data_IF_907382916618
#
_entry.id   IF_907382916618
#
_cell.length_a   1.000
_cell.length_b   1.000
_cell.length_c   1.000
_cell.angle_alpha   90.00
_cell.angle_beta   90.00
_cell.angle_gamma   90.00
#
_symmetry.space_group_name_H-M   'P 1'
#
loop_
_entity.id
_entity.type
_entity.pdbx_description
1 polymer ?
#
# COMPACT_ATOMS: atom_id res chain seq x y z
N UNK A 1 53.75 -42.60 -16.42
CA UNK A 1 52.67 -42.19 -17.41
C UNK A 1 51.08 -42.66 -17.06
N UNK A 2 50.65 -44.20 -16.17
CA UNK A 2 49.91 -44.15 -15.59
C UNK A 2 48.99 -43.18 -14.85
N UNK A 3 49.91 -42.21 -13.83
CA UNK A 3 49.95 -41.33 -13.12
C UNK A 3 48.76 -39.76 -13.35
N UNK A 4 50.10 -39.54 -14.66
CA UNK A 4 49.62 -38.35 -15.39
C UNK A 4 48.09 -38.21 -15.93
N UNK A 5 47.73 -39.17 -16.36
CA UNK A 5 46.66 -40.20 -17.34
C UNK A 5 45.84 -40.12 -16.11
N UNK A 6 45.55 -40.49 -14.77
CA UNK A 6 44.87 -40.31 -13.96
C UNK A 6 44.59 -39.15 -13.68
N UNK A 7 45.41 -38.72 -13.06
CA UNK A 7 45.06 -36.77 -12.71
C UNK A 7 44.72 -35.43 -14.03
N UNK A 8 44.79 -35.89 -15.31
CA UNK A 8 44.33 -35.34 -16.44
C UNK A 8 42.83 -35.60 -16.38
N UNK A 9 42.50 -37.09 -16.12
CA UNK A 9 41.03 -37.24 -16.36
C UNK A 9 39.98 -36.79 -14.90
N UNK A 10 41.20 -36.67 -13.92
CA UNK A 10 39.71 -36.24 -12.85
C UNK A 10 39.99 -34.64 -12.89
N UNK A 11 40.73 -33.94 -13.69
CA UNK A 11 40.91 -32.39 -13.60
C UNK A 11 39.40 -32.43 -15.03
N UNK A 12 39.65 -33.06 -15.74
CA UNK A 12 38.75 -32.91 -16.68
C UNK A 12 37.21 -33.14 -16.70
N UNK A 13 37.04 -34.69 -15.80
CA UNK A 13 35.78 -34.71 -14.69
C UNK A 13 35.27 -33.86 -14.34
N UNK A 14 36.24 -33.37 -13.19
CA UNK A 14 36.23 -31.67 -12.51
C UNK A 14 35.51 -30.78 -13.30
N UNK A 15 36.13 -30.63 -14.10
CA UNK A 15 35.58 -29.16 -14.64
C UNK A 15 34.43 -29.20 -15.67
N UNK A 16 34.31 -30.88 -16.01
CA UNK A 16 32.42 -30.80 -17.09
C UNK A 16 31.78 -31.21 -15.82
N UNK A 17 31.67 -31.16 -14.56
CA UNK A 17 30.89 -31.35 -13.33
C UNK A 17 30.35 -29.81 -13.20
N UNK A 18 31.60 -29.55 -13.01
CA UNK A 18 31.28 -27.58 -12.33
C UNK A 18 30.62 -27.19 -13.70
N UNK A 19 31.18 -27.30 -14.88
CA UNK A 19 30.36 -26.60 -15.91
C UNK A 19 28.79 -27.39 -16.19
N UNK A 20 28.51 -28.92 -15.90
CA UNK A 20 27.38 -28.72 -16.31
C UNK A 20 26.63 -28.36 -14.70
N UNK A 21 27.38 -28.49 -13.73
CA UNK A 21 26.55 -27.53 -12.60
C UNK A 21 26.29 -26.02 -12.84
N UNK A 22 27.13 -25.94 -13.22
CA UNK A 22 26.47 -24.09 -13.44
C UNK A 22 25.36 -23.78 -14.50
N UNK A 23 25.61 -24.69 -15.61
CA UNK A 23 24.33 -24.82 -16.46
C UNK A 23 22.99 -25.08 -16.34
N UNK A 24 23.04 -26.22 -15.30
CA UNK A 24 21.76 -26.66 -14.54
C UNK A 24 21.04 -25.14 -13.78
N UNK A 25 22.47 -24.96 -12.93
CA UNK A 25 21.80 -23.43 -12.40
C UNK A 25 21.19 -22.54 -12.93
N UNK A 26 21.78 -21.80 -13.98
CA UNK A 26 21.53 -21.03 -14.98
C UNK A 26 20.03 -21.31 -15.30
N UNK A 27 19.75 -22.12 -16.05
CA UNK A 27 18.96 -23.05 -16.63
C UNK A 27 17.19 -23.04 -15.59
N UNK A 28 17.87 -23.24 -14.62
CA UNK A 28 16.97 -23.78 -13.10
C UNK A 28 16.45 -22.15 -12.79
N UNK A 29 17.42 -21.00 -12.48
CA UNK A 29 17.61 -19.59 -12.98
C UNK A 29 16.22 -18.82 -13.64
N UNK A 30 17.06 -19.29 -15.03
CA UNK A 30 15.74 -18.86 -16.02
C UNK A 30 13.97 -19.47 -15.97
N UNK A 31 14.02 -20.93 -15.42
CA UNK A 31 12.97 -21.03 -15.41
C UNK A 31 12.41 -20.25 -14.30
N UNK A 32 12.81 -20.41 -13.02
CA UNK A 32 12.41 -19.32 -11.96
C UNK A 32 11.76 -17.85 -12.56
N UNK A 33 12.60 -16.76 -12.91
CA UNK A 33 12.54 -15.57 -13.76
C UNK A 33 11.17 -15.76 -14.51
N UNK A 34 11.17 -16.84 -15.55
CA UNK A 34 9.94 -17.10 -16.51
C UNK A 34 9.07 -17.39 -15.70
N UNK A 35 8.76 -18.35 -14.76
CA UNK A 35 7.52 -18.01 -14.20
C UNK A 35 7.48 -17.29 -13.17
N UNK A 36 8.19 -16.31 -12.90
CA UNK A 36 7.59 -15.18 -12.15
C UNK A 36 7.25 -14.18 -13.19
N UNK A 37 7.37 -14.19 -14.30
CA UNK A 37 6.98 -13.52 -15.47
C UNK A 37 5.89 -14.07 -16.18
N UNK A 38 4.99 -15.49 -15.92
CA UNK A 38 4.27 -15.76 -16.27
C UNK A 38 2.87 -15.06 -16.95
N UNK A 39 2.52 -14.21 -16.24
CA UNK A 39 1.53 -13.48 -16.12
C UNK A 39 1.45 -12.80 -17.16
N UNK A 40 2.87 -12.22 -17.64
CA UNK A 40 2.75 -10.74 -18.80
C UNK A 40 3.46 -11.52 -19.98
N UNK A 41 2.81 -13.06 -20.30
CA UNK A 41 2.70 -13.91 -21.62
C UNK A 41 1.28 -13.45 -22.03
N UNK A 42 -0.07 -13.42 -21.08
CA UNK A 42 -1.12 -12.66 -21.42
C UNK A 42 -1.41 -11.32 -21.86
N UNK A 43 -1.80 -10.80 -23.15
CA UNK A 43 -1.95 -9.65 -24.04
C UNK A 43 -2.56 -8.63 -23.08
N UNK A 44 -3.62 -9.26 -22.74
CA UNK A 44 -4.87 -8.40 -21.70
C UNK A 44 -4.13 -8.07 -20.52
N UNK A 45 -3.56 -9.01 -19.96
CA UNK A 45 -2.94 -8.54 -17.99
C UNK A 45 -1.90 -7.71 -18.26
N UNK A 46 -0.70 -8.20 -19.47
CA UNK A 46 0.05 -6.88 -20.19
C UNK A 46 -0.30 -5.36 -20.22
N UNK A 47 -1.17 -5.29 -20.91
CA UNK A 47 -1.56 -3.97 -21.45
C UNK A 47 -2.56 -3.06 -20.43
N UNK A 48 -3.55 -3.68 -19.09
CA UNK A 48 -3.70 -3.85 -17.74
C UNK A 48 -2.95 -3.10 -16.74
N UNK A 49 -1.92 -4.38 -17.02
CA UNK A 49 -0.70 -3.83 -15.55
C UNK A 49 -0.26 -2.54 -16.34
N UNK A 50 0.29 -2.57 -17.64
CA UNK A 50 1.34 -0.94 -17.65
C UNK A 50 0.23 -0.18 -17.47
N UNK A 51 -0.90 -0.03 -17.78
CA UNK A 51 -2.42 1.36 -17.24
C UNK A 51 -2.31 1.55 -16.53
N UNK A 52 -2.20 0.62 -15.20
CA UNK A 52 -2.75 0.30 -13.93
C UNK A 52 -1.54 0.72 -12.88
N UNK A 53 -0.21 0.49 -13.82
CA UNK A 53 1.21 1.04 -13.21
C UNK A 53 1.20 2.39 -13.29
N UNK A 54 1.03 3.27 -14.55
CA UNK A 54 0.44 4.35 -14.90
C UNK A 54 0.00 5.20 -13.70
N UNK A 55 -1.34 4.72 -13.93
CA UNK A 55 -2.10 5.20 -13.12
C UNK A 55 -1.97 5.33 -11.58
N UNK A 56 -1.15 4.21 -10.95
CA UNK A 56 -0.98 3.80 -9.59
C UNK A 56 0.45 5.27 -9.28
N UNK A 57 1.07 5.34 -10.11
CA UNK A 57 2.66 6.11 -10.22
C UNK A 57 1.89 7.56 -10.18
N UNK A 58 0.67 8.08 -11.04
CA UNK A 58 0.23 9.24 -10.72
C UNK A 58 -0.42 9.38 -9.40
N UNK A 59 -1.36 8.46 -9.34
CA UNK A 59 -1.81 8.85 -7.88
C UNK A 59 -0.87 8.88 -6.63
N UNK A 60 0.06 8.00 -6.68
CA UNK A 60 1.01 8.01 -5.55
C UNK A 60 1.62 9.98 -5.69
N UNK A 61 2.20 9.95 -6.80
CA UNK A 61 2.22 11.49 -7.15
C UNK A 61 1.74 12.68 -6.38
N UNK A 62 0.23 12.52 -7.05
CA UNK A 62 -0.88 13.58 -6.41
C UNK A 62 -0.63 13.41 -5.19
N UNK A 63 -1.11 11.94 -3.99
CA UNK A 63 -1.10 12.31 -3.17
C UNK A 63 0.12 13.14 -1.96
N UNK A 64 1.53 13.30 -2.53
CA UNK A 64 2.20 13.83 -1.94
C UNK A 64 2.12 15.46 -2.67
N UNK A 65 1.94 15.54 -3.87
CA UNK A 65 1.55 17.07 -4.10
C UNK A 65 0.52 17.76 -3.36
N UNK A 66 -0.66 16.87 -3.15
CA UNK A 66 -1.88 17.33 -2.65
C UNK A 66 -1.83 17.47 -0.84
N UNK A 67 -0.80 16.36 -0.42
CA UNK A 67 -1.15 16.35 0.84
C UNK A 67 -0.08 18.39 1.23
N UNK A 68 1.24 18.50 0.19
CA UNK A 68 1.92 19.59 0.87
C UNK A 68 0.91 20.60 0.36
N UNK A 69 0.09 20.75 -0.99
CA UNK A 69 -0.70 21.82 -0.96
C UNK A 69 -1.45 22.03 0.21
N UNK A 70 -2.12 21.10 0.66
CA UNK A 70 -2.96 21.39 2.04
C UNK A 70 -2.39 21.61 2.88
N UNK A 71 -0.96 21.99 3.54
CA UNK A 71 -0.10 22.15 4.26
C UNK A 71 -0.26 23.70 4.12
N UNK A 72 0.36 24.10 3.15
CA UNK A 72 0.77 25.25 2.40
C UNK A 72 -0.62 26.20 2.40
N UNK A 73 -1.76 26.07 2.27
CA UNK A 73 -3.01 26.43 2.44
C UNK A 73 -3.24 27.02 3.68
N UNK A 74 -3.18 25.91 5.10
CA UNK A 74 -4.02 25.97 5.59
C UNK A 74 -3.06 25.97 6.97
N UNK A 75 -1.66 25.70 6.98
CA UNK A 75 -0.72 25.68 7.80
C UNK A 75 -1.10 24.75 8.92
N UNK A 76 -1.99 23.79 8.77
CA UNK A 76 -3.28 22.72 9.99
C UNK A 76 -2.56 21.22 9.92
N UNK A 77 -2.35 20.88 11.06
CA UNK A 77 -2.37 19.22 10.91
C UNK A 77 -4.11 18.83 10.71
N UNK A 78 -4.97 19.67 11.32
CA UNK A 78 -6.15 18.96 11.25
C UNK A 78 -6.65 18.65 10.23
N UNK A 79 -6.30 19.77 9.05
CA UNK A 79 -6.58 19.66 7.53
C UNK A 79 -6.05 18.36 6.64
N UNK A 80 -4.48 17.95 7.30
CA UNK A 80 -4.10 16.87 6.64
C UNK A 80 -4.71 15.96 7.24
N UNK A 81 -5.31 15.47 8.24
CA UNK A 81 -6.06 14.05 8.68
C UNK A 81 -7.22 14.19 7.96
N UNK A 82 -8.10 15.78 8.00
CA UNK A 82 -9.62 15.54 7.57
C UNK A 82 -9.47 15.09 6.17
N UNK A 83 -8.58 15.63 5.34
CA UNK A 83 -8.07 15.09 3.89
C UNK A 83 -8.15 13.11 3.79
N UNK A 84 -7.10 13.22 4.49
CA UNK A 84 -7.07 11.86 4.58
C UNK A 84 -8.15 10.39 5.17
N UNK A 85 -9.25 11.27 6.08
CA UNK A 85 -10.07 10.86 6.12
C UNK A 85 -11.35 10.92 5.43
N UNK A 86 -11.75 12.03 5.12
CA UNK A 86 -12.11 12.38 3.66
C UNK A 86 -12.04 11.30 2.25
N UNK A 87 -10.86 11.18 2.28
CA UNK A 87 -10.57 10.42 1.13
C UNK A 87 -10.97 8.74 1.55
N UNK A 88 -10.61 8.61 2.72
CA UNK A 88 -10.96 7.06 2.80
C UNK A 88 -12.23 6.54 3.52
N UNK A 89 -13.02 7.90 3.98
CA UNK A 89 -14.42 7.44 4.38
C UNK A 89 -15.45 6.98 3.40
N UNK A 90 -15.15 7.27 1.86
CA UNK A 90 -16.36 6.74 1.33
C UNK A 90 -15.92 5.12 0.97
N UNK A 91 -14.72 5.00 1.10
CA UNK A 91 -13.83 3.68 0.79
C UNK A 91 -14.89 2.82 1.96
N UNK A 92 -14.61 3.09 2.96
CA UNK A 92 -15.19 2.09 4.12
C UNK A 92 -16.62 1.57 4.24
N UNK A 93 -17.26 2.81 3.89
CA UNK A 93 -19.05 3.07 3.45
C UNK A 93 -19.50 2.39 2.97
N UNK A 94 -18.79 2.65 1.41
CA UNK A 94 -19.35 2.12 -0.03
C UNK A 94 -18.92 0.76 -0.87
N UNK A 95 -17.58 0.27 -0.13
CA UNK A 95 -16.54 -0.76 -0.40
C UNK A 95 -17.69 -2.31 -0.57
N UNK A 96 -18.65 -2.22 0.36
CA UNK A 96 -19.24 -3.27 0.46
C UNK A 96 -20.03 -3.67 -0.99
N UNK A 97 -20.87 -2.23 -0.98
CA UNK A 97 -22.02 -1.69 -2.05
C UNK A 97 -21.55 -1.98 -3.29
N UNK A 98 -19.84 -1.57 -3.41
CA UNK A 98 -19.24 -1.52 -4.63
C UNK A 98 -18.84 -3.01 -5.40
N UNK A 99 -18.54 -3.85 -3.73
CA UNK A 99 -18.29 -5.37 -4.92
C UNK A 99 -19.62 -5.42 -5.20
N UNK A 100 -20.93 -5.96 -4.27
CA UNK A 100 -22.20 -6.03 -4.87
C UNK A 100 -22.49 -5.92 -6.44
N UNK A 101 -21.83 -4.01 -6.00
CA UNK A 101 -22.24 -3.74 -7.95
C UNK A 101 -21.32 -4.11 -9.31
N UNK A 102 -19.91 -4.16 -8.35
CA UNK A 102 -18.95 -5.02 -9.29
C UNK A 102 -19.35 -6.68 -9.62
N UNK A 103 -20.11 -7.28 -8.98
CA UNK A 103 -20.67 -8.50 -9.04
C UNK A 103 -22.00 -8.43 -10.14
N UNK A 104 -22.70 -7.51 -10.23
CA UNK A 104 -23.95 -7.77 -10.88
C UNK A 104 -23.53 -6.49 -12.05
N UNK A 105 -23.12 -5.53 -12.45
CA UNK A 105 -22.55 -4.94 -13.62
C UNK A 105 -21.14 -5.76 -14.47
N UNK A 106 -21.42 -4.85 -15.13
CA UNK A 106 -20.09 -4.70 -15.87
C UNK A 106 -18.48 -4.41 -15.26
N UNK A 107 -18.11 -5.36 -14.64
CA UNK A 107 -16.64 -4.78 -13.98
C UNK A 107 -15.83 -4.19 -14.79
N UNK A 108 -15.49 -4.30 -15.92
CA UNK A 108 -14.97 -2.65 -17.08
C UNK A 108 -15.38 -1.41 -16.71
N UNK A 109 -16.57 -1.37 -17.30
CA UNK A 109 -17.55 -0.02 -17.52
C UNK A 109 -17.41 0.22 -16.13
N UNK A 110 -17.53 -0.48 -14.96
CA UNK A 110 -17.37 0.55 -13.49
C UNK A 110 -16.25 1.09 -13.04
N UNK A 111 -15.07 0.57 -13.34
CA UNK A 111 -13.66 0.61 -13.16
C UNK A 111 -13.65 1.80 -14.21
N UNK A 112 -13.50 1.92 -15.31
CA UNK A 112 -14.22 3.01 -16.52
C UNK A 112 -14.75 4.46 -15.89
N UNK A 113 -15.83 4.42 -15.38
CA UNK A 113 -16.36 4.91 -14.81
C UNK A 113 -15.74 5.86 -13.35
N UNK A 114 -15.17 5.15 -12.74
CA UNK A 114 -14.30 5.34 -11.98
C UNK A 114 -13.45 6.14 -12.38
N UNK A 115 -12.37 5.98 -13.15
CA UNK A 115 -11.40 6.50 -14.09
C UNK A 115 -11.74 7.43 -14.61
N UNK A 116 -12.63 7.68 -15.05
CA UNK A 116 -13.48 9.25 -15.49
C UNK A 116 -13.82 10.13 -14.19
N UNK A 117 -14.02 9.86 -13.04
CA UNK A 117 -14.54 10.39 -11.99
C UNK A 117 -12.90 10.73 -11.47
N UNK A 118 -11.70 10.14 -11.19
CA UNK A 118 -10.92 10.47 -10.76
C UNK A 118 -10.13 11.61 -11.76
N UNK A 119 -9.99 11.32 -13.21
CA UNK A 119 -9.53 11.90 -14.24
C UNK A 119 -10.37 13.12 -13.74
N UNK A 120 -11.81 13.45 -13.53
CA UNK A 120 -11.92 14.99 -13.57
C UNK A 120 -11.69 15.34 -12.19
N UNK A 121 -11.46 14.74 -10.76
CA UNK A 121 -11.20 15.26 -10.08
C UNK A 121 -10.01 15.71 -10.14
N UNK A 122 -9.44 15.13 -10.29
CA UNK A 122 -7.12 15.32 -10.73
C UNK A 122 -7.26 16.82 -11.78
N UNK A 123 -7.85 16.44 -13.44
CA UNK A 123 -8.17 17.73 -13.60
C UNK A 123 -8.58 18.92 -13.38
N UNK A 124 -9.65 18.78 -12.17
CA UNK A 124 -10.41 20.15 -11.78
C UNK A 124 -9.64 20.44 -10.88
N UNK A 125 -8.54 20.00 -10.12
CA UNK A 125 -7.91 20.57 -9.13
C UNK A 125 -6.41 21.20 -10.05
N UNK A 126 -6.12 20.63 -10.80
CA UNK A 126 -5.42 21.53 -11.78
C UNK A 126 -5.63 22.37 -12.60
N UNK A 127 -6.68 22.78 -12.57
CA UNK A 127 -7.82 24.09 -13.42
C UNK A 127 -7.99 24.96 -12.38
N UNK A 128 -8.55 24.35 -11.14
CA UNK A 128 -8.27 25.74 -9.65
C UNK A 128 -7.05 26.22 -9.39
N UNK A 129 -6.14 25.04 -9.47
CA UNK A 129 -4.55 25.47 -8.90
C UNK A 129 -4.00 26.54 -10.45
N UNK A 130 -4.39 26.45 -11.61
CA UNK A 130 -3.89 27.08 -12.79
C UNK A 130 -4.67 28.47 -12.27
N UNK A 131 -6.06 28.76 -12.13
CA UNK A 131 -6.44 30.12 -12.17
C UNK A 131 -6.63 30.69 -10.75
N UNK A 132 -5.75 30.29 -9.80
CA UNK A 132 -5.28 30.39 -8.89
C UNK A 132 -6.35 31.06 -7.52
N UNK A 133 -7.85 30.03 -7.78
CA UNK A 133 -8.84 29.91 -7.27
C UNK A 133 -9.01 28.79 -6.12
N UNK A 134 -8.33 27.70 -5.94
CA UNK A 134 -8.48 27.16 -5.41
C UNK A 134 -8.21 27.33 -3.42
N UNK A 135 -9.21 26.26 -3.31
CA UNK A 135 -9.17 26.76 -1.80
C UNK A 135 -9.55 25.03 -1.07
N UNK A 136 -9.14 25.22 -0.03
CA UNK A 136 -8.92 23.94 1.20
C UNK A 136 -10.58 23.14 1.16
N UNK A 137 -11.67 23.69 1.20
CA UNK A 137 -13.42 23.25 0.69
C UNK A 137 -13.03 22.13 -0.70
N UNK A 138 -12.09 22.70 -1.78
CA UNK A 138 -12.41 22.20 -3.29
C UNK A 138 -11.47 21.27 -2.71
N UNK A 139 -10.48 20.86 -2.19
CA UNK A 139 -9.81 19.78 -1.88
C UNK A 139 -10.41 18.84 -1.40
N UNK A 140 -10.85 18.91 -0.38
CA UNK A 140 -12.22 18.51 0.41
C UNK A 140 -12.91 17.40 0.35
N UNK A 141 -13.86 17.97 -0.62
CA UNK A 141 -14.59 17.57 -1.54
C UNK A 141 -14.59 16.87 -2.93
N UNK A 142 -13.27 17.50 -3.35
CA UNK A 142 -12.71 15.98 -4.51
C UNK A 142 -12.06 14.94 -4.10
N UNK A 143 -11.63 15.27 -2.82
CA UNK A 143 -11.19 13.92 -2.13
C UNK A 143 -12.09 13.26 -1.79
N UNK A 144 -13.54 13.55 -1.19
CA UNK A 144 -14.40 13.06 -1.27
C UNK A 144 -14.72 11.90 -1.99
N UNK A 145 -15.03 12.97 -3.20
CA UNK A 145 -15.70 12.14 -4.70
C UNK A 145 -14.49 11.02 -5.43
N UNK A 146 -13.39 11.23 -4.74
CA UNK A 146 -12.07 10.60 -5.64
C UNK A 146 -12.31 9.17 -4.14
N UNK A 147 -12.75 9.15 -2.91
CA UNK A 147 -13.01 8.14 -2.06
C UNK A 147 -14.31 7.17 -2.79
N UNK A 148 -15.33 8.11 -2.97
CA UNK A 148 -16.48 7.39 -3.59
C UNK A 148 -15.96 6.46 -4.97
N UNK A 149 -15.72 7.34 -6.09
CA UNK A 149 -15.08 6.75 -7.22
C UNK A 149 -14.09 5.41 -6.66
N UNK A 150 -12.79 5.55 -6.03
CA UNK A 150 -12.57 4.23 -5.55
C UNK A 150 -13.42 3.04 -4.89
N UNK A 151 -14.25 3.43 -3.94
CA UNK A 151 -15.31 2.38 -3.20
C UNK A 151 -15.56 1.48 -4.36
N UNK A 152 -15.88 1.76 -5.82
CA UNK A 152 -16.39 0.79 -6.25
C UNK A 152 -15.37 0.39 -7.53
N UNK A 153 -14.18 1.08 -8.14
CA UNK A 153 -13.12 1.21 -8.83
C UNK A 153 -12.33 0.01 -8.25
N UNK A 154 -12.21 0.09 -6.59
CA UNK A 154 -10.97 -0.65 -6.19
C UNK A 154 -11.58 -2.37 -6.77
N UNK A 155 -12.90 -2.89 -6.32
CA UNK A 155 -13.72 -3.82 -6.12
C UNK A 155 -13.58 -4.99 -7.80
N UNK A 156 -14.00 -3.58 -8.36
CA UNK A 156 -13.86 -3.85 -9.77
C UNK A 156 -12.63 -4.39 -10.36
N UNK A 157 -11.43 -3.79 -9.85
CA UNK A 157 -10.86 -3.84 -10.55
C UNK A 157 -10.32 -5.13 -10.03
N UNK A 158 -9.81 -5.58 -8.78
CA UNK A 158 -9.79 -6.68 -8.09
C UNK A 158 -10.02 -8.13 -9.02
N UNK A 159 -11.79 -7.97 -9.65
CA UNK A 159 -12.32 -8.94 -9.67
C UNK A 159 -12.26 -9.41 -11.32
N UNK A 160 -11.56 -8.01 -12.10
CA UNK A 160 -11.12 -8.20 -13.47
C UNK A 160 -9.30 -8.98 -13.55
N UNK A 161 -9.03 -8.83 -12.57
CA UNK A 161 -7.30 -9.40 -12.99
C UNK A 161 -7.49 -10.81 -12.76
N UNK A 162 -8.54 -11.84 -12.06
CA UNK A 162 -8.82 -13.29 -12.31
C UNK A 162 -9.27 -13.88 -14.02
N UNK A 163 -9.91 -12.83 -14.67
CA UNK A 163 -10.44 -12.99 -16.26
C UNK A 163 -9.11 -12.36 -17.01
N UNK A 164 -7.69 -12.06 -16.38
CA UNK A 164 -6.97 -11.56 -17.72
C UNK A 164 -5.91 -12.38 -17.70
N UNK A 165 -6.29 -13.52 -16.82
CA UNK A 165 -4.77 -14.96 -16.86
C UNK A 165 -5.59 -15.96 -16.93
N UNK A 166 -4.59 -17.12 -17.24
CA UNK A 166 -5.77 -18.35 -16.17
C UNK A 166 -5.33 -19.14 -15.21
N UNK A 167 -6.00 -19.73 -14.39
CA UNK A 167 -6.42 -20.14 -13.31
C UNK A 167 -5.03 -20.54 -12.90
N UNK A 168 -4.20 -21.64 -13.53
CA UNK A 168 -2.83 -21.75 -13.15
C UNK A 168 -1.65 -20.67 -12.73
N UNK A 169 -1.91 -19.43 -13.25
CA UNK A 169 -1.09 -18.56 -13.34
C UNK A 169 -1.12 -16.78 -12.64
N UNK A 170 -2.90 -17.86 -11.94
CA UNK A 170 -3.17 -16.25 -11.11
C UNK A 170 -2.50 -16.00 -10.22
N UNK A 171 -1.64 -16.73 -9.25
CA UNK A 171 -0.84 -16.16 -7.99
C UNK A 171 0.21 -15.42 -8.65
N UNK A 172 0.64 -16.02 -9.95
CA UNK A 172 1.76 -15.13 -10.08
C UNK A 172 1.02 -13.20 -10.64
N UNK A 173 0.30 -13.39 -11.55
CA UNK A 173 -0.98 -12.37 -11.45
C UNK A 173 -1.08 -11.19 -10.39
N UNK A 174 -1.10 -11.92 -9.11
CA UNK A 174 -1.53 -11.28 -7.78
C UNK A 174 0.03 -10.87 -7.57
N UNK A 175 0.75 -11.74 -7.34
CA UNK A 175 2.39 -11.21 -7.32
C UNK A 175 2.79 -9.66 -7.89
N UNK A 176 2.36 -9.84 -9.38
CA UNK A 176 2.86 -8.55 -10.18
C UNK A 176 1.98 -7.77 -9.78
N UNK A 177 0.48 -7.71 -9.63
CA UNK A 177 0.00 -6.37 -8.87
C UNK A 177 0.19 -5.91 -7.79
N UNK A 178 0.79 -7.02 -6.82
CA UNK A 178 1.39 -6.31 -5.18
C UNK A 178 2.69 -5.48 -5.71
N UNK A 179 3.53 -6.20 -6.63
CA UNK A 179 4.68 -5.28 -7.09
C UNK A 179 4.16 -3.97 -7.73
N UNK A 180 3.55 -3.92 -8.47
CA UNK A 180 3.35 -2.83 -8.92
C UNK A 180 2.68 -1.31 -8.00
N UNK A 181 1.85 -2.29 -7.04
CA UNK A 181 1.49 -0.78 -6.03
C UNK A 181 2.27 -0.37 -4.89
N UNK A 182 3.33 -1.43 -4.62
CA UNK A 182 4.49 -1.34 -4.00
C UNK A 182 5.65 -0.43 -4.75
N UNK A 183 5.85 -0.45 -5.99
CA UNK A 183 6.52 -0.07 -6.70
C UNK A 183 6.13 1.86 -7.29
N UNK A 184 5.24 1.62 -7.48
CA UNK A 184 4.50 3.44 -7.35
C UNK A 184 4.19 3.91 -6.09
N UNK A 185 3.99 3.27 -5.02
CA UNK A 185 4.20 3.19 -3.75
C UNK A 185 5.65 4.54 -3.54
N UNK A 186 7.06 4.19 -4.31
CA UNK A 186 8.30 4.69 -4.01
C UNK A 186 8.37 5.45 -5.30
N UNK A 187 8.03 5.21 -6.81
CA UNK A 187 8.56 5.83 -7.66
C UNK A 187 7.75 7.56 -7.66
N UNK A 188 6.15 7.57 -7.56
CA UNK A 188 5.18 8.22 -7.39
C UNK A 188 5.81 9.52 -6.66
N UNK A 189 6.05 9.99 -5.11
CA UNK A 189 7.20 10.37 -4.68
C UNK A 189 8.23 10.90 -4.98
N UNK A 190 8.77 9.75 -5.63
CA UNK A 190 10.28 10.36 -6.47
C UNK A 190 9.94 11.01 -7.77
N UNK A 191 8.55 10.98 -8.31
CA UNK A 191 8.46 11.51 -9.71
C UNK A 191 7.82 12.67 -9.29
N UNK A 192 7.28 12.97 -8.37
CA UNK A 192 7.17 14.59 -7.93
C UNK A 192 8.00 15.25 -7.10
N UNK A 193 9.21 14.82 -6.82
CA UNK A 193 10.34 15.58 -6.93
C UNK A 193 11.24 15.98 -7.85
N UNK A 194 11.21 15.07 -8.95
CA UNK A 194 11.83 15.43 -10.09
C UNK A 194 10.83 16.24 -10.59
N UNK A 195 9.85 16.33 -11.00
CA UNK A 195 8.91 17.31 -11.61
C UNK A 195 9.11 19.10 -10.42
N UNK A 196 8.99 18.79 -9.57
CA UNK A 196 9.68 20.33 -8.49
C UNK A 196 10.82 20.25 -9.06
N UNK A 197 12.06 19.61 -9.04
CA UNK A 197 13.41 19.66 -9.47
C UNK A 197 12.89 20.28 -10.97
N UNK A 198 12.95 19.93 -11.99
CA UNK A 198 13.00 20.36 -13.22
C UNK A 198 11.91 21.49 -13.19
N UNK A 199 10.87 21.56 -12.75
CA UNK A 199 10.01 23.45 -12.52
C UNK A 199 10.85 24.31 -12.52
N UNK A 200 11.37 24.20 -11.17
CA UNK A 200 12.33 24.92 -9.96
C UNK A 200 13.29 25.54 -11.24
N UNK A 201 14.25 24.63 -11.66
CA UNK A 201 14.95 24.69 -12.85
C UNK A 201 14.97 25.33 -14.34
N UNK A 202 13.77 25.59 -14.25
CA UNK A 202 13.65 26.25 -15.40
C UNK A 202 12.40 27.76 -15.13
N UNK A 203 12.67 28.18 -13.87
CA UNK A 203 12.15 29.24 -13.21
C UNK A 203 10.60 29.70 -13.23
N UNK A 204 10.28 28.42 -12.88
CA UNK A 204 8.78 28.25 -12.25
C UNK A 204 8.43 28.27 -10.95
N UNK A 205 7.47 28.37 -10.43
CA UNK A 205 7.45 28.81 -8.80
C UNK A 205 7.29 27.33 -8.43
N UNK A 206 6.63 27.04 -7.19
CA UNK A 206 6.96 25.64 -6.61
C UNK A 206 5.20 25.55 -6.33
N UNK A 207 4.26 26.16 -6.61
CA UNK A 207 2.62 25.92 -6.84
C UNK A 207 2.29 25.40 -8.65
N UNK A 208 3.49 25.90 -9.42
CA UNK A 208 2.96 25.41 -10.78
C UNK A 208 3.83 24.02 -10.94
N UNK A 209 4.75 23.56 -10.31
CA UNK A 209 5.23 22.25 -9.80
C UNK A 209 4.27 21.46 -9.46
N UNK A 210 3.31 21.86 -8.29
CA UNK A 210 2.47 21.04 -7.97
C UNK A 210 1.17 20.92 -8.66
N UNK A 211 0.79 22.01 -9.48
CA UNK A 211 -0.20 21.88 -10.46
C UNK A 211 0.08 20.91 -11.43
N UNK A 212 1.29 21.14 -11.92
CA UNK A 212 2.19 19.67 -13.18
C UNK A 212 1.58 18.58 -12.66
N UNK A 213 1.87 18.45 -11.26
CA UNK A 213 1.59 16.91 -10.72
C UNK A 213 -0.17 16.61 -11.10
N UNK A 214 -0.39 17.52 -10.71
CA UNK A 214 -2.20 16.87 -10.61
C UNK A 214 -2.67 16.97 -12.33
N UNK A 215 -1.72 17.39 -12.92
CA UNK A 215 -2.21 17.48 -14.58
C UNK A 215 -1.68 16.12 -15.02
N UNK A 216 -0.68 15.71 -14.96
CA UNK A 216 -0.10 14.18 -14.97
C UNK A 216 -0.66 13.53 -14.48
N UNK A 217 -1.15 13.38 -13.09
CA UNK A 217 -1.65 12.73 -12.90
C UNK A 217 -3.28 12.29 -13.29
N UNK A 218 -3.79 13.15 -14.27
CA UNK A 218 -4.88 12.97 -15.05
C UNK A 218 -4.90 12.92 -15.83
N UNK A 219 -3.67 12.74 -16.33
CA UNK A 219 -3.06 11.89 -17.89
C UNK A 219 -2.69 11.02 -17.98
N UNK A 220 -2.36 10.62 -16.15
CA UNK A 220 -2.15 8.72 -16.20
C UNK A 220 -3.61 8.22 -16.23
N UNK A 221 -4.35 8.71 -15.70
CA UNK A 221 -5.90 8.01 -16.18
C UNK A 221 -5.90 8.12 -17.56
N UNK A 222 -5.73 9.05 -18.38
CA UNK A 222 -6.42 8.29 -19.80
C UNK A 222 -5.65 7.18 -20.72
N UNK A 223 -4.66 7.28 -19.97
CA UNK A 223 -3.88 5.93 -20.15
C UNK A 223 -3.96 4.93 -19.82
N UNK A 224 -4.56 4.69 -18.67
CA UNK A 224 -5.64 3.37 -18.06
C UNK A 224 -6.72 3.53 -18.80
N UNK A 225 -7.75 4.34 -18.86
CA UNK A 225 -8.97 4.45 -19.94
C UNK A 225 -8.53 3.56 -21.35
N UNK A 226 -7.33 3.93 -21.81
CA UNK A 226 -6.93 3.54 -23.67
C UNK A 226 -6.38 1.79 -22.69
N UNK A 227 -5.84 1.56 -21.99
CA UNK A 227 -6.05 0.24 -22.19
C UNK A 227 -7.09 -0.40 -21.27
N UNK A 228 -7.49 0.27 -20.53
CA UNK A 228 -9.13 -1.00 -20.26
C UNK A 228 -10.10 -0.92 -21.62
N UNK A 229 -10.23 0.28 -22.70
CA UNK A 229 -10.82 0.55 -23.50
C UNK A 229 -10.21 -1.08 -24.79
N UNK A 230 -9.00 -1.35 -24.72
CA UNK A 230 -8.58 -2.09 -25.58
C UNK A 230 -8.91 -3.43 -24.92
N UNK A 231 -9.31 -3.96 -23.89
CA UNK A 231 -9.18 -5.07 -23.11
C UNK A 231 -10.46 -6.05 -23.85
N UNK A 232 -10.17 -7.02 -24.23
CA UNK A 232 -11.21 -8.07 -24.60
C UNK A 232 -11.99 -9.45 -23.46
N UNK A 233 -12.61 -8.63 -22.81
CA UNK A 233 -13.33 -9.65 -21.34
C UNK A 233 -14.40 -9.58 -21.82
N UNK A 234 -15.17 -10.83 -21.29
CA UNK A 234 -16.46 -10.83 -21.44
C UNK A 234 -16.78 -10.99 -20.51
N UNK A 235 -18.17 -10.41 -20.19
CA UNK A 235 -19.10 -10.17 -18.92
C UNK A 235 -19.13 -11.67 -18.56
N UNK A 236 -19.28 -12.12 -17.04
CA UNK A 236 -19.31 -13.50 -16.36
C UNK A 236 -20.44 -12.90 -15.81
N UNK A 237 -22.05 -13.47 -15.64
CA UNK A 237 -22.96 -13.14 -15.15
C UNK A 237 -22.57 -13.12 -13.89
N UNK A 238 -23.85 -12.77 -12.60
CA UNK A 238 -23.27 -12.98 -11.39
C UNK A 238 -23.87 -14.40 -10.98
N UNK A 239 -23.22 -15.65 -10.19
CA UNK A 239 -23.36 -16.54 -9.29
C UNK A 239 -24.75 -16.21 -8.48
N UNK A 240 -25.60 -16.71 -7.85
CA UNK A 240 -26.01 -16.36 -6.50
C UNK A 240 -25.30 -15.84 -5.64
N UNK A 241 -25.37 -14.84 -5.20
CA UNK A 241 -24.84 -14.49 -3.82
C UNK A 241 -26.41 -14.60 -2.70
N UNK A 242 -25.62 -15.34 -1.75
CA UNK A 242 -26.16 -15.34 -0.47
C UNK A 242 -26.50 -13.74 0.09
N UNK A 243 -27.13 -13.44 1.41
CA UNK A 243 -27.68 -12.44 1.53
C UNK A 243 -26.22 -12.17 2.64
N UNK A 244 -25.70 -10.84 1.81
CA UNK A 244 -24.42 -10.49 2.82
C UNK A 244 -24.43 -9.94 3.97
N UNK A 245 -26.18 -9.70 4.46
CA UNK A 245 -26.23 -9.71 5.62
C UNK A 245 -25.92 -10.59 6.87
N UNK A 246 -26.30 -11.72 6.35
CA UNK A 246 -26.42 -13.33 6.85
C UNK A 246 -24.51 -13.85 7.12
N UNK A 247 -23.96 -13.20 5.79
CA UNK A 247 -22.77 -13.54 5.94
C UNK A 247 -21.99 -12.94 7.06
N UNK A 248 -22.14 -11.37 7.14
CA UNK A 248 -21.10 -10.91 8.13
C UNK A 248 -21.65 -10.89 9.29
N UNK A 249 -23.20 -11.46 9.81
CA UNK A 249 -23.23 -11.53 10.98
C UNK A 249 -22.32 -13.40 11.53
N UNK A 250 -22.67 -14.15 10.85
CA UNK A 250 -21.77 -15.45 10.91
C UNK A 250 -20.23 -15.37 11.47
N UNK A 251 -19.60 -14.25 10.32
CA UNK A 251 -18.73 -13.80 10.19
C UNK A 251 -18.15 -13.25 11.33
N UNK A 252 -19.34 -12.76 12.31
CA UNK A 252 -18.72 -11.84 13.43
C UNK A 252 -19.37 -12.33 14.71
N UNK A 253 -19.87 -13.69 14.41
CA UNK A 253 -20.19 -14.44 15.40
C UNK A 253 -18.77 -15.47 15.11
N UNK A 254 -18.50 -15.84 14.90
CA UNK A 254 -16.91 -16.52 14.19
C UNK A 254 -15.95 -16.16 15.44
N UNK A 255 -15.13 -14.69 14.68
CA UNK A 255 -14.84 -13.84 15.55
C UNK A 255 -14.82 -14.11 16.12
N UNK A 256 -16.05 -13.47 16.95
CA UNK A 256 -16.12 -13.50 18.59
C UNK A 256 -16.05 -14.39 19.41
N UNK A 257 -15.81 -15.75 18.95
CA UNK A 257 -15.50 -17.03 19.91
C UNK A 257 -14.32 -17.58 19.34
N UNK A 258 -13.22 -16.71 19.53
CA UNK A 258 -12.13 -17.00 18.31
C UNK A 258 -10.93 -15.95 19.11
N UNK A 259 -10.52 -15.82 20.15
CA UNK A 259 -10.00 -15.07 20.84
C UNK A 259 -8.32 -14.59 20.21
N UNK A 260 -7.69 -15.41 19.29
CA UNK A 260 -6.42 -15.38 18.69
C UNK A 260 -7.18 -14.76 17.04
N UNK A 261 -8.47 -14.89 16.85
CA UNK A 261 -9.00 -13.28 15.93
C UNK A 261 -9.34 -12.51 16.00
N UNK A 262 -9.72 -12.35 17.46
CA UNK A 262 -10.47 -11.03 17.73
C UNK A 262 -8.90 -10.14 18.24
N UNK A 263 -7.88 -10.80 18.44
CA UNK A 263 -6.42 -9.92 19.03
C UNK A 263 -5.94 -9.63 18.25
N UNK A 264 -5.27 -10.78 16.61
CA UNK A 264 -5.11 -10.12 15.47
C UNK A 264 -5.76 -9.30 14.56
N UNK A 265 -6.71 -9.10 14.99
CA UNK A 265 -8.39 -7.85 13.91
C UNK A 265 -7.87 -6.72 15.23
N UNK A 266 -8.11 -6.63 16.33
CA UNK A 266 -7.63 -5.49 17.39
C UNK A 266 -6.55 -4.85 16.75
N UNK A 267 -5.28 -5.81 17.01
CA UNK A 267 -4.19 -5.48 16.77
C UNK A 267 -3.86 -5.03 15.77
N UNK A 268 -4.43 -5.29 14.65
CA UNK A 268 -4.31 -4.34 13.14
C UNK A 268 -5.37 -2.98 13.19
N UNK A 269 -6.44 -3.14 13.86
CA UNK A 269 -7.00 -1.69 13.79
C UNK A 269 -6.10 -0.57 14.57
N UNK A 270 -5.34 -1.44 15.68
CA UNK A 270 -4.58 -0.49 16.77
C UNK A 270 -3.63 -0.15 15.67
N UNK A 271 -2.62 -0.70 15.34
CA UNK A 271 -1.83 -0.52 14.31
C UNK A 271 -1.94 0.68 13.32
N UNK A 272 -3.01 0.54 12.45
CA UNK A 272 -3.38 1.45 11.97
C UNK A 272 -3.83 2.42 12.28
N UNK A 273 -4.87 2.78 12.93
CA UNK A 273 -4.97 3.75 13.56
C UNK A 273 -3.45 4.52 14.12
N UNK A 274 -3.28 3.86 14.42
CA UNK A 274 -1.82 4.70 15.74
C UNK A 274 -1.10 5.21 14.46
N UNK A 275 -0.32 4.26 13.78
CA UNK A 275 1.02 4.02 12.63
C UNK A 275 0.89 5.00 11.57
N UNK A 276 -0.75 5.00 11.20
CA UNK A 276 -0.48 5.25 9.64
C UNK A 276 -0.90 6.70 10.11
N UNK A 277 -0.82 7.55 11.13
CA UNK A 277 -0.72 9.00 11.63
C UNK A 277 0.90 9.96 11.19
N UNK A 278 1.53 8.81 11.29
CA UNK A 278 3.22 9.60 10.77
C UNK A 278 3.05 9.66 9.50
N UNK A 279 3.13 9.43 8.08
CA UNK A 279 2.89 9.25 7.34
C UNK A 279 2.13 10.11 6.65
N UNK A 280 0.85 10.30 7.10
CA UNK A 280 -0.15 11.72 7.58
C UNK A 280 0.32 13.20 7.44
N UNK A 281 1.78 12.97 8.91
CA UNK A 281 2.22 14.32 8.89
C UNK A 281 4.00 14.50 8.25
N UNK A 282 4.09 13.41 7.85
CA UNK A 282 5.37 13.79 6.94
C UNK A 282 5.48 15.47 6.30
N UNK A 283 4.43 16.06 5.79
CA UNK A 283 4.91 17.20 5.35
C UNK A 283 4.83 18.45 6.08
N UNK A 284 4.51 18.07 7.36
CA UNK A 284 4.79 18.99 8.92
C UNK A 284 6.19 18.44 9.61
N UNK A 285 6.45 17.49 9.46
CA UNK A 285 7.86 17.10 9.86
C UNK A 285 9.04 17.78 9.04
N UNK A 286 8.76 17.50 7.81
CA UNK A 286 9.40 18.15 6.21
C UNK A 286 9.78 19.93 6.52
N UNK A 287 8.11 20.39 6.70
CA UNK A 287 8.52 22.18 6.84
C UNK A 287 9.16 22.28 8.42
N UNK A 288 8.44 21.41 9.34
CA UNK A 288 8.58 22.47 10.36
C UNK A 288 9.80 21.75 11.62
N UNK A 289 10.22 20.40 11.28
CA UNK A 289 11.22 20.22 12.20
C UNK A 289 12.55 20.41 11.35
N UNK A 290 12.46 19.70 10.09
CA UNK A 290 13.79 19.61 9.13
C UNK A 290 14.10 21.11 7.95
N UNK A 291 13.35 21.99 8.10
CA UNK A 291 12.96 23.30 7.49
C UNK A 291 13.37 22.93 5.77
N UNK A 292 12.59 22.21 5.90
CA UNK A 292 13.08 21.06 4.12
C UNK A 292 11.76 22.35 3.44
N UNK A 293 11.73 21.35 2.21
CA UNK A 293 10.75 21.76 1.34
C UNK A 293 10.18 20.42 1.01
N UNK A 294 8.86 21.03 -0.27
CA UNK A 294 8.00 19.27 -0.92
C UNK A 294 9.19 18.11 -1.30
N UNK A 295 9.85 18.88 -2.01
CA UNK A 295 11.20 17.57 -2.13
C UNK A 295 11.53 17.07 -1.03
N UNK A 296 11.93 17.49 -0.13
CA UNK A 296 12.22 16.74 1.08
C UNK A 296 11.40 15.85 2.00
N UNK A 297 10.17 16.37 1.84
CA UNK A 297 8.64 15.08 1.87
C UNK A 297 9.15 13.94 1.34
N UNK A 298 9.15 14.30 -0.30
CA UNK A 298 9.28 13.17 -1.50
C UNK A 298 10.16 12.36 -0.82
N UNK A 299 11.13 12.66 -0.74
CA UNK A 299 12.33 12.04 -0.10
C UNK A 299 11.57 10.78 1.35
N UNK A 300 11.36 11.80 2.35
CA UNK A 300 11.22 10.79 3.51
C UNK A 300 9.85 10.32 2.80
N UNK A 301 8.96 9.98 1.79
CA UNK A 301 8.49 9.34 1.92
C UNK A 301 8.87 8.30 0.87
N UNK A 302 9.71 8.60 -0.07
CA UNK A 302 10.57 7.03 -1.09
C UNK A 302 11.14 6.41 0.41
N UNK A 303 11.86 6.57 1.24
CA UNK A 303 12.83 6.07 1.93
C UNK A 303 11.68 5.08 2.54
N UNK A 304 10.61 5.92 3.59
CA UNK A 304 9.58 4.81 4.14
C UNK A 304 8.73 3.78 2.79
N UNK A 305 8.63 4.16 1.68
CA UNK A 305 7.92 3.44 0.96
C UNK A 305 8.84 1.77 0.48
N UNK A 306 10.62 2.59 0.11
CA UNK A 306 11.58 1.66 0.14
C UNK A 306 11.22 0.67 0.99
N UNK A 307 11.34 0.57 2.57
CA UNK A 307 11.16 0.16 3.65
C UNK A 307 10.06 -0.84 3.35
N UNK A 308 8.86 -0.29 3.08
CA UNK A 308 7.95 -1.42 2.93
C UNK A 308 7.96 -2.35 2.11
N UNK A 309 8.81 -2.25 0.56
CA UNK A 309 8.95 -3.18 -0.06
C UNK A 309 10.25 -4.11 0.15
N UNK A 310 11.21 -3.80 1.30
CA UNK A 310 11.83 -4.63 1.91
C UNK A 310 11.22 -5.67 2.68
N UNK A 311 10.55 -4.77 3.97
CA UNK A 311 9.41 -5.55 4.92
C UNK A 311 8.73 -7.02 4.20
N UNK A 312 8.16 -6.52 3.11
CA UNK A 312 7.73 -7.59 2.60
C UNK A 312 8.29 -8.23 1.51
N UNK A 313 9.86 -7.95 1.04
CA UNK A 313 10.59 -9.24 0.45
C UNK A 313 11.22 -10.31 1.76
N UNK A 314 11.36 -9.77 2.96
CA UNK A 314 11.70 -10.33 4.01
C UNK A 314 10.38 -11.01 4.54
N UNK A 315 9.27 -10.79 4.56
CA UNK A 315 8.41 -12.00 4.98
C UNK A 315 8.19 -12.73 3.91
N UNK A 316 8.03 -12.63 2.51
CA UNK A 316 7.80 -13.37 1.78
C UNK A 316 9.35 -14.24 1.26
N UNK A 317 10.55 -14.21 2.00
CA UNK A 317 11.38 -14.82 2.21
C UNK A 317 11.29 -16.13 3.11
N UNK A 318 11.12 -15.54 4.27
CA UNK A 318 10.70 -15.89 5.60
C UNK A 318 9.43 -17.40 5.09
N UNK A 319 8.74 -16.72 4.28
CA UNK A 319 7.52 -18.02 3.99
C UNK A 319 7.01 -18.14 5.33
N UNK A 320 6.48 -19.63 5.47
CA UNK A 320 5.29 -19.93 6.44
C UNK A 320 6.64 -20.17 7.84
N UNK A 321 6.90 -19.79 8.90
CA UNK A 321 7.84 -20.15 10.12
C UNK A 321 7.13 -20.33 11.27
N UNK A 322 7.97 -20.86 12.29
CA UNK A 322 7.20 -21.20 13.58
C UNK A 322 7.01 -19.61 14.60
N UNK A 323 5.97 -19.19 15.49
CA UNK A 323 5.80 -18.01 16.13
C UNK A 323 5.91 -17.26 15.26
N UNK A 324 5.13 -17.01 13.97
CA UNK A 324 4.62 -15.83 13.53
C UNK A 324 3.99 -14.97 14.23
N UNK A 325 3.07 -15.17 15.03
CA UNK A 325 2.50 -14.09 15.82
C UNK A 325 3.38 -13.72 16.99
N UNK A 326 4.14 -14.27 17.83
CA UNK A 326 5.48 -13.38 18.17
C UNK A 326 5.84 -12.78 17.82
N UNK A 327 6.61 -12.95 16.44
CA UNK A 327 7.49 -11.96 15.50
C UNK A 327 6.52 -10.84 15.32
N UNK A 328 5.44 -10.96 14.84
CA UNK A 328 4.35 -9.95 14.64
C UNK A 328 4.45 -8.88 15.87
N UNK A 329 4.17 -9.55 17.06
CA UNK A 329 4.12 -8.62 18.06
C UNK A 329 5.76 -7.61 18.59
N UNK A 330 6.97 -8.40 17.95
CA UNK A 330 7.93 -7.92 18.28
C UNK A 330 8.25 -6.79 17.28
N UNK A 331 8.10 -7.34 15.82
CA UNK A 331 7.77 -5.89 14.67
C UNK A 331 6.98 -5.11 15.46
N UNK A 332 5.86 -5.26 15.84
CA UNK A 332 5.02 -4.13 16.42
C UNK A 332 5.86 -3.11 17.27
N UNK A 333 6.38 -3.92 18.81
CA UNK A 333 7.26 -3.12 19.52
C UNK A 333 7.99 -2.62 18.83
N UNK A 334 9.16 -3.32 17.89
CA UNK A 334 10.03 -2.37 17.13
C UNK A 334 9.70 -1.06 16.26
N UNK A 335 8.42 -1.67 15.67
CA UNK A 335 7.50 -0.13 14.84
C UNK A 335 7.11 0.99 16.03
N UNK A 336 6.50 0.49 16.70
CA UNK A 336 6.36 1.81 17.86
C UNK A 336 7.59 2.42 18.65
N UNK A 337 8.82 1.46 18.71
CA UNK A 337 10.01 2.52 19.13
C UNK A 337 10.66 3.13 17.86
N UNK A 338 10.40 2.69 16.51
CA UNK A 338 11.43 3.69 15.83
C UNK A 338 10.34 5.06 15.32
N UNK A 339 8.79 4.66 15.61
CA UNK A 339 7.73 5.51 15.22
C UNK A 339 8.34 6.82 16.84
N UNK A 340 8.56 6.20 17.86
CA UNK A 340 8.93 7.05 18.60
C UNK A 340 10.68 7.92 18.88
N UNK A 341 11.53 7.19 18.58
CA UNK A 341 12.46 7.49 18.04
C UNK A 341 12.45 8.84 16.79
N UNK A 342 11.70 8.34 15.75
CA UNK A 342 11.69 9.43 14.66
C UNK A 342 10.97 10.42 15.04
N UNK A 343 10.01 10.90 16.11
CA UNK A 343 9.28 11.59 16.61
C UNK A 343 10.18 12.96 17.38
N UNK A 344 11.17 12.32 17.80
CA UNK A 344 12.24 13.07 18.87
C UNK A 344 13.52 13.63 17.83
N UNK A 345 13.53 12.95 16.66
CA UNK A 345 14.91 12.95 15.72
C UNK A 345 14.93 14.40 15.37
N UNK A 346 15.84 15.26 14.84
CA UNK A 346 16.40 16.22 14.64
C UNK A 346 17.09 16.25 13.40
N UNK A 347 17.74 15.27 12.96
CA UNK A 347 18.53 14.97 12.12
C UNK A 347 18.28 14.08 10.59
N UNK A 348 18.29 14.63 9.62
CA UNK A 348 17.38 14.43 8.77
C UNK A 348 17.80 13.13 7.31
N UNK A 349 19.13 12.73 7.80
CA UNK A 349 19.64 11.52 7.20
C UNK A 349 19.38 10.40 8.35
N UNK A 350 18.93 9.91 9.26
CA UNK A 350 18.94 9.10 10.90
C UNK A 350 17.18 9.22 10.79
N UNK A 351 16.41 10.70 10.44
CA UNK A 351 15.16 9.92 9.93
C UNK A 351 14.89 9.49 8.67
N UNK A 352 15.77 9.97 7.95
CA UNK A 352 15.27 9.08 6.61
C UNK A 352 15.55 7.49 6.59
N UNK A 353 16.82 7.14 7.20
CA UNK A 353 16.72 5.35 8.36
C UNK A 353 15.77 5.06 8.61
N UNK A 354 15.21 5.79 9.99
CA UNK A 354 14.28 4.99 10.75
C UNK A 354 12.54 5.06 9.85
N UNK A 355 12.62 6.20 8.81
CA UNK A 355 11.49 5.72 8.08
C UNK A 355 11.64 4.57 7.27
N UNK A 356 12.63 4.64 6.82
CA UNK A 356 12.92 3.60 5.81
C UNK A 356 12.37 1.83 6.98
N UNK A 357 13.70 1.86 7.99
CA UNK A 357 13.04 0.95 9.45
C UNK A 357 11.52 0.65 9.40
N UNK A 358 11.24 1.71 9.92
CA UNK A 358 9.64 1.60 10.07
C UNK A 358 9.09 1.28 8.98
N UNK A 359 9.25 1.77 7.94
CA UNK A 359 8.23 1.18 6.83
C UNK A 359 8.53 -0.26 6.71
N UNK A 360 9.84 -1.19 7.17
CA UNK A 360 10.11 -2.16 6.70
C UNK A 360 9.34 -2.88 7.77
N UNK A 361 9.20 -2.55 9.16
CA UNK A 361 8.34 -3.23 10.45
C UNK A 361 7.31 -3.15 10.07
N UNK A 362 6.29 -1.90 9.59
CA UNK A 362 5.16 -1.99 9.31
C UNK A 362 4.94 -3.06 8.34
N UNK A 363 5.48 -3.13 7.64
CA UNK A 363 4.49 -3.93 6.19
C UNK A 363 5.25 -5.57 6.70
N UNK A 364 6.00 -5.93 7.51
CA UNK A 364 6.50 -7.08 8.45
C UNK A 364 5.16 -7.36 9.06
N UNK A 365 4.73 -6.21 10.13
CA UNK A 365 3.41 -6.71 10.97
C UNK A 365 2.42 -7.01 10.34
N UNK A 366 1.89 -6.31 9.17
CA UNK A 366 0.62 -6.29 8.15
C UNK A 366 1.07 -7.85 7.41
N UNK A 367 1.85 -7.91 6.61
CA UNK A 367 2.22 -9.12 5.97
C UNK A 367 1.48 -10.38 7.48
N UNK A 368 2.46 -10.02 8.47
CA UNK A 368 2.27 -11.37 8.79
C UNK A 368 0.84 -11.62 9.90
N UNK A 369 0.69 -10.56 10.38
CA UNK A 369 -0.86 -10.53 10.88
C UNK A 369 -2.17 -11.28 9.99
N UNK A 370 -1.94 -10.64 8.48
CA UNK A 370 -2.75 -11.03 7.72
C UNK A 370 -2.60 -12.67 7.53
N UNK A 371 -1.39 -13.08 7.04
CA UNK A 371 -1.15 -14.63 7.12
C UNK A 371 -1.28 -15.24 8.14
N UNK A 372 -1.45 -14.97 9.50
CA UNK A 372 -1.95 -15.73 10.62
C UNK A 372 -3.83 -15.60 10.44
N UNK A 373 -4.34 -14.26 10.23
CA UNK A 373 -5.69 -14.42 9.80
C UNK A 373 -6.67 -15.58 9.02
N UNK A 374 -5.61 -15.80 7.94
CA UNK A 374 -5.87 -16.55 6.59
C UNK A 374 -5.32 -18.04 7.33
N UNK A 375 -4.72 -18.29 7.89
CA UNK A 375 -4.07 -19.82 8.41
C UNK A 375 -4.92 -20.20 9.46
N UNK A 376 -5.57 -19.38 10.64
CA UNK A 376 -6.46 -19.22 11.45
C UNK A 376 -8.11 -19.87 11.22
N UNK A 377 -8.52 -18.61 10.03
CA UNK A 377 -9.86 -19.48 9.65
C UNK A 377 -9.70 -20.47 8.55
N UNK A 378 -10.93 -21.09 9.20
CA UNK A 378 -10.92 -22.07 8.46
C UNK A 378 -11.62 -21.76 6.60
N UNK A 379 -11.46 -22.80 5.47
CA UNK A 379 -11.96 -22.48 4.42
C UNK A 379 -13.01 -22.06 4.34
N UNK A 380 -14.18 -22.37 4.65
CA UNK A 380 -15.41 -22.17 4.74
C UNK A 380 -16.17 -20.74 5.14
N UNK A 381 -14.90 -20.10 6.03
CA UNK A 381 -15.49 -18.94 6.74
C UNK A 381 -14.10 -17.77 6.50
N UNK A 382 -13.27 -18.47 5.50
CA UNK A 382 -12.23 -17.16 5.60
C UNK A 382 -12.01 -15.81 4.87
N UNK A 383 -13.65 -16.01 3.96
CA UNK A 383 -13.62 -15.08 3.25
C UNK A 383 -14.62 -14.33 4.02
N UNK A 384 -15.41 -14.68 4.71
CA UNK A 384 -16.01 -13.45 5.67
C UNK A 384 -14.90 -12.94 6.75
N UNK A 385 -14.18 -13.66 7.73
CA UNK A 385 -13.37 -13.38 8.74
C UNK A 385 -12.06 -12.35 8.03
N UNK A 386 -11.92 -12.48 6.64
CA UNK A 386 -10.95 -11.43 6.09
C UNK A 386 -11.90 -10.03 5.88
N UNK A 387 -13.21 -10.44 5.42
CA UNK A 387 -13.89 -9.18 5.45
C UNK A 387 -13.83 -8.23 6.48
N UNK A 388 -14.22 -9.00 7.80
CA UNK A 388 -14.22 -8.15 8.89
C UNK A 388 -12.98 -7.58 9.28
N UNK A 389 -11.92 -8.34 8.99
CA UNK A 389 -10.13 -7.95 8.99
C UNK A 389 -10.17 -6.84 8.49
N UNK A 390 -10.58 -7.00 7.18
CA UNK A 390 -10.41 -5.24 6.29
C UNK A 390 -10.71 -4.33 6.69
N UNK A 391 -11.70 -4.14 6.93
CA UNK A 391 -12.82 -3.54 7.80
C UNK A 391 -12.24 -2.56 8.95
N UNK A 392 -11.64 -3.50 9.88
CA UNK A 392 -10.90 -3.07 11.07
C UNK A 392 -9.71 -2.32 10.60
N UNK A 393 -8.86 -3.11 9.27
CA UNK A 393 -7.56 -2.71 8.87
C UNK A 393 -7.71 -1.01 8.29
N UNK A 394 -8.40 -1.08 7.27
CA UNK A 394 -8.74 0.10 6.71
C UNK A 394 -9.27 1.15 7.64
N UNK A 395 -10.12 0.57 8.15
CA UNK A 395 -11.18 1.88 9.67
C UNK A 395 -10.02 2.74 10.14
N UNK A 396 -8.97 2.25 10.46
CA UNK A 396 -7.80 2.85 11.36
C UNK A 396 -7.28 3.74 11.25
N UNK A 397 -7.00 3.62 9.97
CA UNK A 397 -6.56 4.59 9.10
C UNK A 397 -6.86 6.21 9.24
N UNK A 398 -8.12 6.25 8.71
CA UNK A 398 -8.38 7.54 8.92
C UNK A 398 -9.21 8.09 9.80
N UNK A 399 -9.61 6.89 10.66
CA UNK A 399 -9.52 7.92 11.87
C UNK A 399 -8.39 8.02 12.78
N UNK A 400 -7.49 7.48 12.67
CA UNK A 400 -6.35 7.71 13.09
C UNK A 400 -5.91 8.75 12.81
N UNK A 401 -5.62 9.41 11.17
CA UNK A 401 -5.38 10.73 10.77
C UNK A 401 -5.92 11.95 10.92
N UNK A 402 -7.03 11.78 11.51
CA UNK A 402 -8.21 12.81 12.12
C UNK A 402 -8.02 13.09 13.36
N UNK A 403 -7.80 11.72 13.95
CA UNK A 403 -8.10 12.51 15.43
C UNK A 403 -6.11 12.19 15.69
N UNK A 404 -5.12 11.94 15.54
CA UNK A 404 -4.36 12.34 15.31
C UNK A 404 -3.83 13.92 14.73
N UNK A 405 -4.57 14.32 14.01
CA UNK A 405 -4.52 15.98 13.10
C UNK A 405 -4.94 16.58 14.57
N UNK A 406 -6.55 16.47 14.56
CA UNK A 406 -7.11 17.31 15.84
C UNK A 406 -5.83 17.82 17.07
N UNK A 407 -5.72 16.22 17.94
CA UNK A 407 -4.70 16.58 18.69
C UNK A 407 -3.36 17.25 18.28
N UNK A 408 -2.71 17.17 17.04
CA UNK A 408 -1.97 17.69 16.61
C UNK A 408 -1.84 19.58 16.46
N UNK A 409 -2.80 19.84 16.45
CA UNK A 409 -3.47 21.31 16.83
C UNK A 409 -2.65 21.33 18.05
N UNK A 410 -3.00 21.25 18.78
CA UNK A 410 -3.10 21.32 19.91
C UNK A 410 -1.72 20.87 20.96
N UNK A 411 -1.58 19.94 20.32
CA UNK A 411 0.09 19.57 21.30
C UNK A 411 1.69 19.29 20.54
N UNK A 412 1.61 19.61 18.85
CA UNK A 412 2.09 19.34 17.77
C UNK A 412 2.18 17.85 17.36
N UNK A 413 2.43 17.86 16.03
CA UNK A 413 2.50 16.59 15.31
C UNK A 413 4.03 15.25 15.96
N UNK A 414 4.88 15.90 16.47
CA UNK A 414 6.09 15.13 16.80
C UNK A 414 5.93 14.72 18.20
N UNK A 415 4.89 15.59 18.77
CA UNK A 415 4.25 14.62 20.77
C UNK A 415 3.41 13.93 20.34
N UNK A 416 2.26 13.83 19.68
CA UNK A 416 1.00 13.15 18.80
C UNK A 416 2.07 11.65 17.99
N UNK A 417 3.00 11.64 17.51
CA UNK A 417 3.64 10.88 16.72
C UNK A 417 4.41 9.95 17.85
N UNK A 418 5.06 11.15 19.13
CA UNK A 418 5.54 10.05 20.15
C UNK A 418 4.83 9.61 21.14
N UNK A 419 3.77 10.12 21.46
CA UNK A 419 2.39 9.09 21.94
C UNK A 419 1.70 7.85 21.41
N UNK A 420 2.00 7.93 19.82
CA UNK A 420 1.41 6.84 18.92
C UNK A 420 2.52 5.97 19.17
N UNK A 421 3.77 6.17 18.97
CA UNK A 421 4.62 5.07 19.17
C UNK A 421 4.83 4.33 20.79
N UNK A 422 4.73 5.28 21.84
CA UNK A 422 4.65 4.64 23.02
C UNK A 422 3.40 4.08 22.81
N UNK A 423 2.14 4.38 22.75
CA UNK A 423 0.83 3.33 23.19
C UNK A 423 1.11 2.09 21.80
N UNK A 424 1.76 2.01 21.04
CA UNK A 424 2.11 0.87 19.73
C UNK A 424 3.01 0.23 20.62
N UNK A 425 4.02 0.62 21.87
CA UNK A 425 4.66 -0.76 21.86
C UNK A 425 4.20 -0.98 23.40
N UNK A 426 3.06 -0.73 24.09
CA UNK A 426 2.70 -0.48 24.99
C UNK A 426 1.27 -1.75 24.80
N UNK A 427 0.60 -1.41 23.37
CA UNK A 427 -0.23 -2.89 22.80
C UNK A 427 0.67 -3.94 22.75
N UNK A 428 1.53 -3.59 21.67
CA UNK A 428 2.59 -4.85 21.96
C UNK A 428 2.98 -5.25 23.30
N UNK A 429 3.51 -4.55 24.21
CA UNK A 429 3.32 -5.68 25.29
C UNK A 429 2.77 -6.14 26.14
N UNK A 430 1.16 -5.66 25.93
CA UNK A 430 -0.12 -6.18 26.52
C UNK A 430 -0.25 -7.33 26.20
N UNK A 431 -0.14 -7.68 24.56
CA UNK A 431 -0.38 -8.68 24.01
C UNK A 431 0.74 -10.17 24.33
N UNK A 432 1.92 -9.62 24.12
CA UNK A 432 3.06 -10.52 24.98
C UNK A 432 3.09 -11.17 26.48
N UNK A 433 2.51 -10.05 27.02
CA UNK A 433 1.90 -10.65 28.37
C UNK A 433 0.75 -11.26 29.29
N UNK A 434 -0.18 -10.94 28.53
CA UNK A 434 -1.36 -10.89 28.90
C UNK A 434 -2.25 -12.23 27.89
N UNK A 435 -1.96 -12.49 26.57
CA UNK A 435 -2.32 -12.88 25.30
C UNK A 435 -1.46 -13.69 25.21
N UNK A 436 -0.44 -14.48 25.83
CA UNK A 436 0.69 -15.47 25.41
C UNK A 436 0.26 -16.73 24.77
N UNK A 437 -0.96 -16.74 25.18
CA UNK A 437 -1.28 -18.69 24.67
C UNK A 437 -2.32 -18.91 23.12
N UNK A 438 -2.47 -17.53 23.13
CA UNK A 438 -3.81 -17.09 21.85
C UNK A 438 -3.05 -16.91 20.51
N UNK A 439 -2.05 -15.93 20.92
CA UNK A 439 -1.14 -14.99 19.36
C UNK A 439 0.33 -15.49 19.54
N UNK A 440 1.04 -16.34 20.31
CA UNK A 440 2.60 -16.60 20.56
C UNK A 440 2.55 -17.92 20.21
N UNK A 441 1.53 -18.58 20.04
CA UNK A 441 1.80 -20.29 19.74
C UNK A 441 1.47 -20.35 17.78
N UNK A 442 0.34 -19.25 17.55
CA UNK A 442 0.07 -19.37 16.63
C UNK A 442 1.11 -18.71 15.18
#
# INVERSE_FOLDING_TARGET
MAELDLKILMTENTARTTIEGKESGARQSRRGVRRMLAAFTYRDFRIQWIGACSSAIGTWMQIIAQNWLVLSLTNSPFYLGLDAFLQQLPIILFTLIGGVFADRYDRRRTLLASQYIQTFTSGMLAVLMYLHVVHVWHIMTLSFITGVAQSFGGPAYQSLLPLLVDKKDLPNAVALNSIQFNLARVLGPLLFAATLGTFLKWGYSEPQAINAAFFLNAMSFFVVMGTLMSLHVKHVPPTQTNRMRDELRSGLHYVRHHGSLVALIVLAAVTTFLGFAVLTFLPLFAQRVFHGDASTYSHMMAFSGCGSIAGALVVAWLGKFERMGLTALMMQAIYGLLILTFSISRVMWLSEILLFCTGTALMMVFSTVTSLVQLIAPNEMRGRVMSIYMVAFRGGMPLGSLAGGYFATMIGAPTVIGINGVLLVLVAAYFLLVHSHGVREA
#
